data_IF_956366079877
#
_entry.id   IF_956366079877
#
_cell.length_a   1.000
_cell.length_b   1.000
_cell.length_c   1.000
_cell.angle_alpha   90.00
_cell.angle_beta   90.00
_cell.angle_gamma   90.00
#
_symmetry.space_group_name_H-M   'P 1'
#
loop_
_entity.id
_entity.type
_entity.pdbx_description
1 polymer ?
#
# COMPACT_ATOMS: atom_id res chain seq x y z
N UNK A 1 63.63 -23.30 -23.85
CA UNK A 1 64.42 -24.43 -23.57
C UNK A 1 63.52 -25.31 -23.07
N UNK A 2 62.81 -26.64 -24.18
CA UNK A 2 62.89 -27.81 -23.82
C UNK A 2 61.72 -28.56 -22.75
N UNK A 3 60.95 -28.96 -23.47
CA UNK A 3 60.79 -29.93 -24.17
C UNK A 3 60.12 -31.46 -23.89
N UNK A 4 59.27 -32.25 -24.62
CA UNK A 4 59.02 -33.36 -24.99
C UNK A 4 58.15 -34.15 -23.59
N UNK A 5 56.94 -34.76 -23.89
CA UNK A 5 56.58 -35.77 -25.08
C UNK A 5 56.52 -37.35 -24.87
N UNK A 6 55.02 -37.84 -25.53
CA UNK A 6 54.84 -39.11 -25.92
C UNK A 6 55.44 -40.41 -25.06
N UNK A 7 53.89 -41.09 -25.11
CA UNK A 7 53.12 -42.00 -25.55
C UNK A 7 53.38 -43.41 -24.54
N UNK A 8 51.69 -44.20 -24.99
CA UNK A 8 51.59 -45.12 -25.43
C UNK A 8 51.53 -46.54 -24.24
N UNK A 9 50.70 -47.27 -23.38
CA UNK A 9 49.86 -48.54 -24.38
C UNK A 9 49.14 -49.07 -23.91
N UNK A 10 48.18 -49.57 -25.06
CA UNK A 10 46.94 -50.09 -24.78
C UNK A 10 46.74 -51.40 -24.11
N UNK A 11 45.96 -51.86 -23.07
CA UNK A 11 45.27 -53.67 -22.91
C UNK A 11 43.89 -53.33 -22.80
N UNK A 12 43.03 -54.09 -23.71
CA UNK A 12 41.77 -53.94 -23.49
C UNK A 12 41.20 -55.56 -22.52
N UNK A 13 40.27 -55.04 -21.66
CA UNK A 13 39.05 -55.98 -21.07
C UNK A 13 38.05 -55.85 -21.15
N UNK A 14 36.81 -56.30 -22.20
CA UNK A 14 35.45 -56.21 -21.92
C UNK A 14 34.81 -56.66 -20.47
N UNK A 15 34.11 -55.73 -19.52
CA UNK A 15 33.36 -56.52 -19.07
C UNK A 15 32.16 -55.64 -19.27
N UNK A 16 30.70 -56.36 -19.75
CA UNK A 16 29.62 -55.81 -20.07
C UNK A 16 29.11 -55.15 -18.40
N UNK A 17 28.97 -54.08 -18.35
CA UNK A 17 27.69 -53.79 -17.40
C UNK A 17 26.63 -52.69 -17.65
N UNK A 18 25.56 -53.60 -17.40
CA UNK A 18 24.78 -52.92 -17.93
C UNK A 18 24.09 -51.69 -16.74
N UNK A 19 23.78 -50.65 -17.89
CA UNK A 19 23.44 -49.51 -17.37
C UNK A 19 22.08 -49.33 -17.31
N UNK A 20 21.96 -49.55 -15.75
CA UNK A 20 19.91 -49.00 -15.26
C UNK A 20 20.47 -47.15 -15.29
N UNK A 21 19.47 -46.75 -16.42
CA UNK A 21 19.20 -45.37 -16.41
C UNK A 21 18.30 -45.48 -15.19
N UNK A 22 18.47 -44.68 -14.25
CA UNK A 22 17.16 -44.36 -13.05
C UNK A 22 17.04 -42.98 -13.81
N UNK A 23 15.93 -42.87 -14.76
CA UNK A 23 15.78 -41.51 -14.28
C UNK A 23 15.08 -41.06 -13.33
N UNK A 24 15.84 -39.86 -13.05
CA UNK A 24 15.24 -39.19 -11.90
C UNK A 24 14.18 -38.43 -12.88
N UNK A 25 12.60 -38.92 -12.49
CA UNK A 25 11.51 -38.54 -12.34
C UNK A 25 11.65 -37.33 -11.33
N UNK A 26 11.76 -35.63 -11.94
CA UNK A 26 11.47 -34.90 -10.86
C UNK A 26 10.11 -35.30 -10.30
N UNK A 27 10.21 -35.68 -9.05
CA UNK A 27 9.05 -35.24 -8.50
C UNK A 27 8.53 -34.27 -8.25
N UNK A 28 7.71 -33.02 -9.40
CA UNK A 28 7.28 -32.02 -9.00
C UNK A 28 5.57 -32.82 -7.90
N UNK A 29 5.90 -32.67 -6.71
CA UNK A 29 4.73 -32.77 -5.86
C UNK A 29 3.84 -32.00 -6.37
N UNK A 30 2.62 -32.05 -7.09
CA UNK A 30 1.52 -31.45 -7.00
C UNK A 30 0.97 -30.76 -5.43
N UNK A 31 1.73 -29.90 -5.15
CA UNK A 31 1.13 -29.12 -3.90
C UNK A 31 -0.17 -28.94 -3.98
N UNK A 32 -0.85 -29.60 -3.54
CA UNK A 32 -2.41 -29.87 -2.72
C UNK A 32 -2.85 -28.41 -2.34
N UNK A 33 -4.18 -27.72 -2.98
CA UNK A 33 -4.72 -26.35 -2.37
C UNK A 33 -4.73 -26.21 -1.23
N UNK A 34 -4.61 -27.22 -0.28
CA UNK A 34 -4.27 -27.05 1.09
C UNK A 34 -3.10 -26.51 1.72
N UNK A 35 -2.14 -26.81 0.60
CA UNK A 35 -0.60 -26.37 1.25
C UNK A 35 -0.35 -24.72 0.99
N UNK A 36 -1.36 -24.07 0.46
CA UNK A 36 -1.50 -22.54 0.74
C UNK A 36 -2.02 -22.17 1.70
N UNK A 37 -3.46 -23.03 1.77
CA UNK A 37 -4.38 -22.84 3.68
C UNK A 37 -3.87 -22.78 4.26
N UNK A 38 -3.06 -24.11 4.65
CA UNK A 38 -2.18 -24.83 5.67
C UNK A 38 -1.27 -23.74 5.90
N UNK A 39 -0.51 -23.11 5.23
CA UNK A 39 0.65 -22.19 5.08
C UNK A 39 0.36 -20.48 5.48
N UNK A 40 -0.88 -20.27 4.89
CA UNK A 40 -1.54 -18.54 5.65
C UNK A 40 -2.07 -19.00 7.43
N UNK A 41 -2.67 -20.22 7.77
CA UNK A 41 -3.27 -20.32 8.76
C UNK A 41 -2.27 -20.36 9.92
N UNK A 42 -1.29 -21.12 9.46
CA UNK A 42 0.28 -21.69 10.52
C UNK A 42 0.65 -20.35 10.71
N UNK A 43 1.26 -18.96 9.43
CA UNK A 43 1.94 -17.89 9.85
C UNK A 43 0.82 -16.65 10.26
N UNK A 44 -1.05 -17.04 10.57
CA UNK A 44 -1.66 -16.28 11.15
C UNK A 44 -1.45 -16.71 12.46
N UNK A 45 -1.34 -17.80 12.91
CA UNK A 45 -1.74 -18.24 14.38
C UNK A 45 -0.16 -17.77 15.02
N UNK A 46 1.15 -18.13 14.30
CA UNK A 46 2.66 -17.29 14.64
C UNK A 46 2.55 -15.93 14.89
N UNK A 47 1.65 -15.38 14.10
CA UNK A 47 1.60 -13.85 14.21
C UNK A 47 0.66 -13.06 14.82
N UNK A 48 -0.47 -13.97 15.03
CA UNK A 48 -1.77 -13.66 15.63
C UNK A 48 -2.25 -12.60 15.13
N UNK A 49 -2.98 -12.86 14.05
CA UNK A 49 -3.49 -12.18 12.90
C UNK A 49 -5.05 -12.86 12.92
N UNK A 50 -5.91 -11.87 13.43
CA UNK A 50 -7.39 -12.40 13.71
C UNK A 50 -8.28 -12.05 12.56
N UNK A 51 -7.74 -11.80 11.22
CA UNK A 51 -7.89 -11.55 9.89
C UNK A 51 -7.19 -11.27 9.04
N UNK A 52 -7.41 -12.21 7.88
CA UNK A 52 -6.82 -11.58 6.88
C UNK A 52 -7.22 -12.08 5.65
N UNK A 53 -7.56 -11.05 4.60
CA UNK A 53 -7.90 -11.65 2.93
C UNK A 53 -7.03 -10.98 2.07
N UNK A 54 -6.77 -11.95 0.60
CA UNK A 54 -5.44 -11.89 -0.20
C UNK A 54 -6.14 -12.27 -1.48
N UNK A 55 -5.16 -11.73 -2.39
CA UNK A 55 -5.53 -12.39 -4.07
C UNK A 55 -4.64 -12.44 -4.83
N UNK A 56 -4.88 -12.77 -5.37
CA UNK A 56 -3.53 -13.36 -6.75
C UNK A 56 -4.43 -12.62 -7.87
N UNK A 57 -3.72 -11.47 -8.85
CA UNK A 57 -4.23 -11.02 -10.23
C UNK A 57 -3.25 -11.87 -10.86
N UNK A 58 -3.57 -12.21 -12.07
CA UNK A 58 -2.40 -12.88 -13.20
C UNK A 58 -3.32 -12.73 -14.71
N UNK A 59 -2.81 -12.56 -15.60
CA UNK A 59 -3.23 -12.26 -16.44
C UNK A 59 -4.62 -11.78 -17.08
N UNK A 60 -4.57 -10.55 -16.49
CA UNK A 60 -5.98 -9.49 -16.30
C UNK A 60 -6.87 -9.92 -15.89
N UNK A 61 -6.98 -10.75 -14.61
CA UNK A 61 -8.33 -11.01 -13.95
C UNK A 61 -7.54 -11.17 -12.34
N UNK A 62 -8.38 -11.47 -11.56
CA UNK A 62 -8.59 -12.02 -10.37
C UNK A 62 -8.21 -13.77 -10.55
N UNK A 63 -7.47 -14.22 -10.15
CA UNK A 63 -7.29 -16.06 -10.43
C UNK A 63 -7.39 -16.85 -9.12
N UNK A 64 -6.94 -16.02 -8.15
CA UNK A 64 -7.52 -16.61 -6.56
C UNK A 64 -7.58 -15.30 -5.21
N UNK A 65 -8.79 -15.87 -4.88
CA UNK A 65 -9.16 -14.79 -3.14
C UNK A 65 -9.57 -15.41 -2.69
N UNK A 66 -9.21 -15.02 -1.12
CA UNK A 66 -9.88 -15.91 0.00
C UNK A 66 -9.58 -15.33 1.28
N UNK A 67 -10.05 -15.03 2.01
CA UNK A 67 -10.31 -14.77 3.40
C UNK A 67 -10.33 -16.05 4.61
N UNK A 68 -9.42 -15.22 5.53
CA UNK A 68 -9.01 -15.85 6.84
C UNK A 68 -9.32 -15.55 7.98
N UNK A 69 -10.18 -16.60 8.91
CA UNK A 69 -10.18 -15.79 10.75
C UNK A 69 -11.53 -15.02 10.36
N UNK A 70 -11.24 -13.93 11.50
CA UNK A 70 -12.58 -12.49 11.62
C UNK A 70 -12.10 -11.69 11.44
N UNK A 71 -13.26 -11.21 10.70
CA UNK A 71 -13.34 -9.30 10.32
C UNK A 71 -13.81 -8.71 11.59
N UNK A 72 -14.51 -9.11 12.43
CA UNK A 72 -14.81 -9.06 13.83
C UNK A 72 -14.96 -10.61 14.85
N UNK A 73 -13.74 -10.63 15.24
CA UNK A 73 -13.33 -11.11 16.53
C UNK A 73 -14.63 -11.64 17.25
N UNK A 74 -15.41 -10.04 18.18
CA UNK A 74 -16.72 -10.35 19.34
C UNK A 74 -17.52 -11.25 18.33
N UNK A 75 -17.99 -10.66 17.34
CA UNK A 75 -19.25 -11.32 16.67
C UNK A 75 -18.79 -12.67 15.79
N UNK A 76 -17.69 -13.24 15.46
CA UNK A 76 -16.83 -14.11 14.80
C UNK A 76 -17.96 -14.19 13.38
N UNK A 77 -17.55 -12.62 13.11
CA UNK A 77 -17.79 -13.04 11.37
C UNK A 77 -16.63 -12.53 10.92
N UNK A 78 -16.90 -13.17 9.51
CA UNK A 78 -15.66 -14.30 8.93
C UNK A 78 -14.98 -13.23 8.51
N UNK A 79 -13.84 -13.18 7.82
CA UNK A 79 -12.90 -12.56 6.78
C UNK A 79 -13.54 -13.03 5.19
N UNK A 80 -14.07 -11.96 4.56
CA UNK A 80 -14.74 -12.04 3.22
C UNK A 80 -13.91 -11.93 2.27
N UNK A 81 -13.28 -11.68 1.04
CA UNK A 81 -12.84 -10.84 0.27
C UNK A 81 -13.84 -10.43 -0.21
N UNK A 82 -14.76 -10.33 -1.06
CA UNK A 82 -15.91 -9.77 -1.44
C UNK A 82 -16.19 -8.60 -0.58
N UNK A 83 -16.71 -9.14 0.27
CA UNK A 83 -17.97 -8.12 1.65
C UNK A 83 -17.17 -7.26 2.46
N UNK A 84 -15.68 -7.88 3.28
CA UNK A 84 -15.36 -7.28 4.14
C UNK A 84 -14.71 -6.53 3.75
N UNK A 85 -14.60 -4.69 4.11
CA UNK A 85 -14.41 -3.52 3.71
C UNK A 85 -13.05 -3.24 4.75
N UNK A 86 -12.05 -3.28 4.67
CA UNK A 86 -10.91 -2.80 5.11
C UNK A 86 -10.38 -1.25 5.18
N UNK A 87 -9.64 -0.07 5.88
CA UNK A 87 -9.10 0.57 5.61
C UNK A 87 -7.94 0.30 5.12
N UNK A 88 -6.64 0.65 4.05
CA UNK A 88 -5.73 -0.02 3.41
C UNK A 88 -4.37 0.95 3.49
N UNK A 89 -4.73 1.91 4.57
CA UNK A 89 -3.74 2.96 4.84
C UNK A 89 -2.90 3.84 3.85
N UNK A 90 -1.13 3.33 3.92
CA UNK A 90 -1.01 4.33 2.73
C UNK A 90 -0.90 3.75 1.57
N UNK A 91 -1.20 2.59 1.27
CA UNK A 91 -1.80 2.18 -0.13
C UNK A 91 -3.23 3.19 -0.61
N UNK A 92 -3.42 4.12 -0.07
CA UNK A 92 -4.16 5.06 -0.75
C UNK A 92 -3.91 5.96 -1.46
N UNK A 93 -2.71 5.95 -1.23
CA UNK A 93 -1.84 7.90 -1.74
C UNK A 93 -1.25 7.12 -3.35
N UNK A 94 -1.24 5.53 -3.66
CA UNK A 94 -1.74 5.47 -5.01
C UNK A 94 -3.01 6.15 -5.92
N UNK A 95 -4.17 6.03 -4.90
CA UNK A 95 -5.38 6.49 -5.65
C UNK A 95 -5.10 7.80 -5.88
N UNK A 96 -4.83 8.68 -4.68
CA UNK A 96 -4.45 9.92 -4.73
C UNK A 96 -3.53 10.78 -6.10
N UNK A 97 -2.25 9.68 -5.90
CA UNK A 97 -1.45 9.96 -7.02
C UNK A 97 -2.05 10.11 -8.50
N UNK A 98 -2.94 8.91 -8.69
CA UNK A 98 -3.65 8.64 -9.81
C UNK A 98 -4.91 9.89 -10.57
N UNK A 99 -5.29 10.35 -8.91
CA UNK A 99 -6.30 11.66 -9.10
C UNK A 99 -5.09 12.89 -9.84
N UNK A 100 -4.00 13.28 -9.36
CA UNK A 100 -3.05 14.33 -9.78
C UNK A 100 -2.51 13.59 -10.99
N UNK A 101 -2.63 12.68 -11.49
CA UNK A 101 -2.08 12.48 -12.88
C UNK A 101 -3.15 12.50 -13.65
N UNK A 102 -4.31 12.41 -13.34
CA UNK A 102 -5.75 12.63 -14.58
C UNK A 102 -5.36 13.84 -14.72
N UNK A 103 -5.47 14.95 -13.73
CA UNK A 103 -5.07 16.51 -13.76
C UNK A 103 -4.19 17.06 -14.76
N UNK A 104 -2.75 15.96 -14.57
CA UNK A 104 -1.89 16.55 -14.92
C UNK A 104 -1.93 15.95 -16.53
N UNK A 105 -2.47 14.68 -17.17
CA UNK A 105 -2.79 14.34 -18.34
C UNK A 105 -4.10 15.43 -19.43
N UNK A 106 -4.66 16.08 -18.13
CA UNK A 106 -5.63 17.69 -19.06
C UNK A 106 -4.44 18.78 -19.04
N UNK A 107 -3.81 18.78 -19.07
CA UNK A 107 -2.62 19.69 -18.57
C UNK A 107 -2.64 21.09 -17.56
N UNK A 108 -3.45 20.48 -16.72
CA UNK A 108 -3.48 21.51 -15.49
C UNK A 108 -2.35 22.08 -14.73
N UNK A 109 -1.34 21.24 -15.10
CA UNK A 109 -0.33 21.89 -14.61
C UNK A 109 0.85 21.11 -14.49
N UNK A 110 2.22 21.28 -14.75
CA UNK A 110 3.60 20.43 -15.19
C UNK A 110 4.00 19.99 -13.74
N UNK A 111 4.53 18.72 -13.85
CA UNK A 111 4.83 17.92 -12.73
C UNK A 111 6.15 19.19 -12.21
N UNK A 112 6.89 19.48 -12.70
CA UNK A 112 7.95 20.57 -12.03
C UNK A 112 7.38 21.92 -11.67
N UNK A 113 6.16 22.18 -11.81
CA UNK A 113 5.83 23.51 -11.33
C UNK A 113 5.26 23.96 -9.70
N UNK A 114 5.80 25.37 -9.38
CA UNK A 114 5.43 25.69 -8.26
C UNK A 114 4.33 24.93 -7.52
N UNK A 115 3.66 24.22 -6.92
CA UNK A 115 2.57 24.06 -6.56
C UNK A 115 1.34 25.28 -6.26
N UNK A 116 2.50 26.60 -5.76
CA UNK A 116 1.96 27.73 -5.25
C UNK A 116 0.96 28.90 -6.18
N UNK A 117 1.61 28.42 -7.55
CA UNK A 117 0.77 28.98 -8.72
C UNK A 117 -0.57 28.34 -8.26
N UNK A 118 -1.32 27.59 -7.75
CA UNK A 118 -2.48 26.72 -7.68
C UNK A 118 -3.03 26.35 -6.53
N UNK A 119 -2.44 27.01 -5.25
CA UNK A 119 -3.19 27.32 -4.00
C UNK A 119 -3.44 28.44 -3.93
N UNK A 120 -4.31 28.76 -2.83
CA UNK A 120 -5.19 30.49 -2.69
C UNK A 120 -3.95 30.54 -1.65
N UNK A 121 -2.98 30.28 -0.60
CA UNK A 121 -1.90 30.52 0.13
C UNK A 121 -0.71 30.27 0.02
N UNK A 122 0.51 30.50 0.24
CA UNK A 122 1.68 30.29 0.34
C UNK A 122 2.06 28.98 1.21
N UNK A 123 2.42 28.05 0.54
CA UNK A 123 3.26 27.14 1.13
C UNK A 123 5.10 26.54 0.90
N UNK A 124 5.66 27.11 1.79
CA UNK A 124 7.43 27.47 1.40
C UNK A 124 7.54 26.63 2.46
N UNK A 125 9.39 26.08 2.46
CA UNK A 125 10.05 25.24 3.61
C UNK A 125 10.89 26.69 4.57
N UNK A 126 10.24 27.21 5.32
CA UNK A 126 10.88 28.20 5.66
C UNK A 126 12.39 29.18 6.05
N UNK A 127 12.85 27.25 5.88
CA UNK A 127 14.40 27.48 5.37
C UNK A 127 15.29 28.00 4.06
N UNK A 128 14.01 28.07 3.23
CA UNK A 128 14.51 27.47 1.90
C UNK A 128 12.85 28.11 1.33
N UNK A 129 12.77 29.33 1.77
CA UNK A 129 12.19 30.76 1.54
C UNK A 129 11.56 30.83 -0.36
N UNK A 130 12.91 31.00 -0.77
CA UNK A 130 12.90 30.89 -2.56
C UNK A 130 13.12 29.71 -3.20
N UNK A 131 12.93 28.47 -2.63
CA UNK A 131 12.83 27.33 -3.56
C UNK A 131 11.44 26.94 -3.48
N UNK A 132 11.01 26.42 -4.86
CA UNK A 132 9.64 25.75 -4.93
C UNK A 132 9.50 24.40 -4.64
N UNK A 133 7.96 24.17 -3.91
CA UNK A 133 7.91 23.40 -3.80
C UNK A 133 7.04 22.60 -5.18
N UNK A 134 7.89 21.72 -5.55
CA UNK A 134 6.81 20.82 -6.73
C UNK A 134 5.64 19.92 -6.76
N UNK A 135 4.96 19.56 -7.74
CA UNK A 135 3.80 18.47 -7.88
C UNK A 135 4.98 17.02 -7.26
N UNK A 136 5.86 17.02 -8.32
CA UNK A 136 7.03 15.94 -8.51
C UNK A 136 7.90 15.26 -6.99
N UNK A 137 8.31 16.66 -6.52
CA UNK A 137 8.73 16.69 -5.27
C UNK A 137 7.79 15.93 -4.17
N UNK A 138 6.09 16.45 -3.97
CA UNK A 138 5.27 16.04 -3.45
C UNK A 138 5.13 14.32 -3.55
N UNK A 139 4.81 14.00 -4.89
CA UNK A 139 4.76 12.21 -5.52
C UNK A 139 5.93 11.78 -4.80
N UNK A 140 7.16 12.07 -4.66
CA UNK A 140 8.54 11.49 -4.60
C UNK A 140 8.67 11.40 -3.23
N UNK A 141 8.10 11.92 -2.39
CA UNK A 141 8.43 12.00 -1.25
C UNK A 141 9.67 13.34 -0.73
N UNK A 142 10.15 14.01 -1.73
CA UNK A 142 11.26 15.20 -1.77
C UNK A 142 10.93 16.75 -1.35
N UNK A 143 9.67 16.97 -0.94
CA UNK A 143 9.05 18.36 -0.58
C UNK A 143 9.82 18.62 0.38
N UNK A 144 10.28 18.07 1.16
CA UNK A 144 11.00 18.81 2.86
C UNK A 144 9.80 18.80 3.77
N UNK A 145 8.46 18.62 3.81
CA UNK A 145 7.86 18.93 4.47
C UNK A 145 7.74 17.05 5.17
N UNK A 146 7.62 17.97 6.49
CA UNK A 146 6.88 17.05 7.33
C UNK A 146 6.01 16.46 8.03
N UNK A 147 6.12 15.21 8.84
CA UNK A 147 4.55 14.71 9.69
C UNK A 147 5.11 14.90 11.11
N UNK A 148 4.18 16.32 11.37
CA UNK A 148 4.38 16.92 12.38
C UNK A 148 3.26 16.15 13.72
N UNK A 149 3.62 16.06 15.28
CA UNK A 149 2.90 15.52 15.84
C UNK A 149 1.39 15.70 16.11
N UNK A 150 0.67 16.71 15.13
CA UNK A 150 -0.29 17.20 15.13
C UNK A 150 -0.81 16.30 14.09
N UNK A 151 -0.11 15.71 13.43
CA UNK A 151 -1.18 14.58 12.41
C UNK A 151 -1.28 13.37 12.83
N UNK A 152 -0.32 12.55 13.96
CA UNK A 152 -0.92 11.80 14.84
C UNK A 152 -1.87 12.15 15.51
N UNK A 153 -2.34 13.44 16.51
CA UNK A 153 -3.52 13.70 17.27
C UNK A 153 -4.61 13.89 16.57
N UNK A 154 -4.55 13.99 15.19
CA UNK A 154 -5.38 14.38 14.21
C UNK A 154 -6.72 13.41 13.75
N UNK A 155 -6.18 12.25 14.71
CA UNK A 155 -6.80 10.81 14.61
C UNK A 155 -8.57 11.02 15.01
N UNK A 156 -9.43 10.47 15.30
CA UNK A 156 -10.53 10.40 15.92
C UNK A 156 -11.67 9.53 15.33
N UNK A 157 -12.37 8.94 16.44
CA UNK A 157 -13.31 7.68 16.03
C UNK A 157 -14.90 8.47 15.30
N UNK A 158 -14.89 7.93 14.06
CA UNK A 158 -15.64 8.39 13.22
C UNK A 158 -15.05 9.33 12.50
N UNK A 159 -16.02 10.07 11.07
CA UNK A 159 -15.76 10.41 9.85
C UNK A 159 -14.89 11.81 10.30
N UNK A 160 -13.98 12.73 9.96
CA UNK A 160 -13.45 14.08 10.03
C UNK A 160 -14.38 14.86 10.40
N UNK A 161 -13.81 15.78 11.51
CA UNK A 161 -14.62 16.75 12.09
C UNK A 161 -14.47 18.49 11.24
N UNK A 162 -12.96 17.84 10.85
CA UNK A 162 -12.64 19.39 10.32
C UNK A 162 -12.01 18.93 8.84
N UNK A 163 -12.26 19.83 7.50
CA UNK A 163 -12.35 19.63 6.50
C UNK A 163 -11.01 19.28 5.94
N UNK A 164 -10.40 19.27 4.84
CA UNK A 164 -9.04 18.75 4.04
C UNK A 164 -8.78 20.30 4.30
N UNK A 165 -9.25 21.46 3.71
CA UNK A 165 -8.92 22.45 3.07
C UNK A 165 -8.27 23.47 4.83
N UNK A 166 -9.32 23.41 5.56
CA UNK A 166 -8.63 23.69 7.34
C UNK A 166 -7.90 23.52 7.57
N UNK A 167 -7.65 22.04 7.25
CA UNK A 167 -6.51 21.15 8.21
C UNK A 167 -5.09 21.55 7.15
N UNK A 168 -5.18 21.41 6.13
CA UNK A 168 -4.04 22.34 5.35
C UNK A 168 -3.86 23.56 5.24
N UNK A 169 -4.70 24.58 5.75
CA UNK A 169 -4.49 26.01 5.96
C UNK A 169 -3.93 25.36 7.32
N UNK A 170 -4.44 25.30 8.08
CA UNK A 170 -3.89 25.67 9.77
C UNK A 170 -2.71 24.66 9.94
N UNK A 171 -2.26 23.64 8.75
CA UNK A 171 -0.84 23.42 9.08
C UNK A 171 0.17 24.02 8.22
N UNK A 172 -0.07 24.60 7.07
CA UNK A 172 1.12 25.35 6.28
C UNK A 172 0.89 26.62 6.67
N UNK A 173 0.13 27.58 6.80
CA UNK A 173 0.24 29.12 7.65
C UNK A 173 0.37 29.11 8.64
N UNK A 174 1.34 30.48 8.34
CA UNK A 174 2.22 30.84 9.95
C UNK A 174 0.92 30.97 11.24
N UNK A 175 -0.08 31.66 11.05
CA UNK A 175 -0.47 31.83 12.13
C UNK A 175 -2.18 30.14 12.39
N UNK A 176 -1.52 29.52 11.40
CA UNK A 176 -2.48 28.00 11.65
C UNK A 176 -2.36 27.82 12.79
N UNK A 177 -3.50 26.82 13.31
CA UNK A 177 -3.81 26.34 14.45
C UNK A 177 -2.03 24.83 15.06
N UNK A 178 -1.99 24.18 13.46
CA UNK A 178 -0.93 23.32 13.50
C UNK A 178 0.30 23.54 13.31
N UNK A 179 0.60 24.79 12.83
CA UNK A 179 1.26 25.26 12.26
C UNK A 179 2.79 25.60 13.06
N UNK A 180 3.92 25.01 12.94
CA UNK A 180 5.21 25.17 14.06
C UNK A 180 6.59 25.04 12.53
N UNK A 181 7.16 26.26 12.29
CA UNK A 181 7.91 26.35 11.89
C UNK A 181 9.06 25.33 11.84
N UNK A 182 9.43 24.91 12.93
CA UNK A 182 10.51 23.82 12.92
C UNK A 182 10.57 22.54 12.90
N UNK A 183 9.18 22.11 12.85
CA UNK A 183 8.86 20.66 13.00
C UNK A 183 7.71 20.53 11.98
N UNK A 184 7.22 21.40 11.31
CA UNK A 184 6.76 21.06 9.68
C UNK A 184 6.87 20.89 9.12
N UNK A 185 8.44 21.31 8.40
CA UNK A 185 9.41 21.06 7.17
C UNK A 185 10.38 20.74 8.03
N UNK A 186 11.33 19.86 7.41
CA UNK A 186 13.14 19.93 7.44
C UNK A 186 13.85 20.45 7.21
N UNK A 187 14.92 20.77 7.20
CA UNK A 187 15.94 22.00 7.70
C UNK A 187 16.98 21.58 6.02
N UNK A 188 16.06 20.61 5.49
CA UNK A 188 16.65 20.60 3.60
C UNK A 188 15.85 21.36 2.69
N UNK A 189 16.27 21.57 1.76
CA UNK A 189 15.73 22.16 0.54
C UNK A 189 15.00 21.05 0.18
N UNK A 190 13.78 21.39 -0.60
CA UNK A 190 12.86 20.26 -1.65
C UNK A 190 13.48 20.05 -2.78
N UNK A 191 13.15 18.88 -2.96
CA UNK A 191 14.16 18.25 -4.04
C UNK A 191 15.40 17.20 -3.84
N UNK A 192 16.08 17.90 -2.48
CA UNK A 192 17.46 17.47 -1.85
C UNK A 192 17.29 15.96 -1.41
N UNK A 193 16.15 15.35 -0.36
CA UNK A 193 16.60 14.53 0.50
C UNK A 193 15.59 13.62 -0.07
N UNK A 194 14.70 12.14 0.20
CA UNK A 194 13.46 11.95 0.30
C UNK A 194 13.66 11.66 1.70
N UNK A 195 12.03 11.81 1.99
CA UNK A 195 12.02 11.69 3.26
C UNK A 195 10.16 11.80 3.14
N UNK A 196 9.48 10.32 3.51
CA UNK A 196 8.22 10.11 3.51
C UNK A 196 7.49 10.69 3.96
N UNK A 197 6.27 11.42 3.61
CA UNK A 197 5.32 12.41 4.01
C UNK A 197 4.31 11.89 3.75
N UNK A 198 3.15 12.35 4.90
CA UNK A 198 1.48 12.12 4.80
C UNK A 198 0.76 13.39 4.79
N UNK A 199 1.50 14.20 5.40
CA UNK A 199 0.89 15.79 5.05
C UNK A 199 1.20 15.76 3.83
N UNK A 200 2.42 15.94 2.99
CA UNK A 200 2.64 15.82 1.40
C UNK A 200 1.22 15.53 0.59
N UNK A 201 0.75 14.18 0.89
CA UNK A 201 -0.20 13.58 0.21
C UNK A 201 -1.36 14.02 0.38
N UNK A 202 -1.99 14.83 1.61
CA UNK A 202 -2.99 15.40 2.03
C UNK A 202 -3.41 16.70 1.27
N UNK A 203 -1.42 17.48 0.92
CA UNK A 203 -1.76 18.66 0.58
C UNK A 203 -2.02 18.35 -0.99
N UNK A 204 -1.29 16.73 -1.40
CA UNK A 204 -1.53 16.39 -3.40
C UNK A 204 -3.36 16.58 -3.03
N UNK A 205 -4.01 15.95 -2.38
CA UNK A 205 -5.53 15.66 -2.35
C UNK A 205 -6.67 17.06 -2.58
N UNK A 206 -5.85 17.87 -1.81
CA UNK A 206 -6.35 19.81 -1.77
C UNK A 206 -6.12 20.01 -3.04
N UNK A 207 -4.72 20.04 -3.59
CA UNK A 207 -4.77 20.50 -4.94
C UNK A 207 -5.52 19.82 -5.97
N UNK A 208 -5.78 18.78 -6.09
CA UNK A 208 -7.16 18.11 -6.77
C UNK A 208 -8.14 18.55 -6.61
N UNK A 209 -8.68 19.02 -5.07
CA UNK A 209 -9.74 19.87 -4.93
C UNK A 209 -9.42 21.50 -5.90
N UNK A 210 -8.55 22.06 -5.97
CA UNK A 210 -8.35 23.24 -6.49
C UNK A 210 -8.32 23.62 -7.90
N UNK A 211 -7.52 22.20 -8.38
CA UNK A 211 -7.76 22.10 -9.81
C UNK A 211 -9.15 21.69 -10.73
N UNK A 212 -9.67 20.79 -9.93
CA UNK A 212 -10.18 20.11 -10.41
C UNK A 212 -12.06 21.12 -10.21
N UNK A 213 -12.19 22.08 -9.09
CA UNK A 213 -13.09 22.71 -8.44
C UNK A 213 -14.23 21.88 -7.73
N UNK A 214 -13.79 20.19 -7.66
CA UNK A 214 -14.84 19.60 -6.60
C UNK A 214 -14.18 18.77 -5.67
N UNK A 215 -14.72 18.39 -4.53
CA UNK A 215 -14.19 17.59 -3.48
C UNK A 215 -13.45 16.39 -3.66
N UNK A 216 -12.30 16.28 -3.07
CA UNK A 216 -11.64 15.27 -3.37
C UNK A 216 -12.09 13.83 -3.91
N UNK A 217 -13.22 13.72 -2.29
CA UNK A 217 -13.74 12.32 -2.75
C UNK A 217 -14.84 11.79 -3.81
N UNK A 218 -15.40 13.11 -4.24
CA UNK A 218 -16.34 13.37 -4.84
C UNK A 218 -15.16 12.87 -6.52
N UNK A 219 -14.27 13.60 -6.66
CA UNK A 219 -13.14 13.55 -7.96
C UNK A 219 -12.78 12.15 -8.10
N UNK A 220 -12.00 11.29 -6.72
CA UNK A 220 -11.46 10.26 -6.97
C UNK A 220 -12.43 9.04 -7.54
N UNK A 221 -14.28 9.52 -6.56
CA UNK A 221 -15.30 8.63 -6.68
C UNK A 221 -15.65 8.37 -8.75
N UNK A 222 -16.10 9.34 -9.08
CA UNK A 222 -16.28 9.96 -10.31
C UNK A 222 -15.10 9.24 -11.21
N UNK A 223 -13.97 9.60 -11.34
CA UNK A 223 -12.73 9.66 -11.77
C UNK A 223 -11.98 8.25 -11.91
N UNK A 224 -12.36 7.22 -10.68
CA UNK A 224 -11.10 6.11 -10.50
C UNK A 224 -12.19 5.29 -10.07
N UNK A 225 -12.73 5.70 -9.07
CA UNK A 225 -13.74 4.09 -8.20
C UNK A 225 -14.91 3.45 -9.19
N UNK A 226 -15.38 4.35 -9.46
CA UNK A 226 -17.32 4.46 -10.17
C UNK A 226 -16.53 3.99 -11.60
N UNK A 227 -15.66 3.94 -12.27
CA UNK A 227 -14.95 3.54 -13.72
C UNK A 227 -14.64 2.12 -13.62
N UNK A 228 -13.71 1.93 -12.29
CA UNK A 228 -13.31 0.57 -12.05
C UNK A 228 -14.54 -0.30 -11.20
N UNK A 229 -15.91 0.10 -11.08
CA UNK A 229 -16.68 -0.68 -10.86
C UNK A 229 -15.96 -0.87 -8.82
N UNK A 230 -15.66 -0.31 -8.78
CA UNK A 230 -15.15 -0.38 -7.32
C UNK A 230 -16.26 0.28 -5.99
N UNK A 231 -17.54 0.03 -6.07
CA UNK A 231 -18.69 0.08 -5.46
C UNK A 231 -18.91 0.47 -4.05
N UNK A 232 -18.48 -0.29 -3.21
CA UNK A 232 -18.23 -0.76 -1.88
C UNK A 232 -16.80 0.03 -0.98
N UNK A 233 -16.04 1.04 -2.42
CA UNK A 233 -15.00 1.56 -1.75
C UNK A 233 -15.53 3.21 -1.76
N UNK A 234 -14.92 3.84 -0.62
CA UNK A 234 -15.15 5.43 0.10
C UNK A 234 -13.90 5.96 0.59
N UNK A 235 -14.19 6.91 1.09
CA UNK A 235 -13.22 7.81 2.06
C UNK A 235 -13.39 7.75 3.16
N UNK A 236 -14.95 7.69 3.77
CA UNK A 236 -15.48 8.35 4.10
C UNK A 236 -16.36 7.07 4.64
N UNK A 237 -16.15 6.85 6.12
CA UNK A 237 -17.30 5.66 7.12
C UNK A 237 -18.80 6.16 6.51
N UNK A 238 -19.24 7.64 6.07
CA UNK A 238 -20.35 7.72 5.49
C UNK A 238 -20.77 6.98 4.23
N UNK A 239 -20.05 7.03 3.63
CA UNK A 239 -19.45 6.58 2.18
C UNK A 239 -19.86 5.18 1.75
N UNK A 240 -19.56 4.30 2.54
CA UNK A 240 -19.57 2.90 2.87
C UNK A 240 -20.88 2.27 4.00
N UNK A 241 -20.92 0.72 3.68
CA UNK A 241 -21.39 -0.03 4.18
C UNK A 241 -20.76 0.30 5.77
N UNK A 242 -20.83 0.37 7.46
CA UNK A 242 -19.55 0.50 7.94
C UNK A 242 -19.83 -0.72 8.84
N UNK A 243 -21.05 -1.77 8.98
CA UNK A 243 -20.96 -2.93 9.03
C UNK A 243 -20.43 -3.85 8.37
N UNK A 244 -20.11 -3.79 7.38
CA UNK A 244 -19.25 -4.98 5.90
C UNK A 244 -17.46 -3.86 6.54
N UNK A 245 -17.29 -3.12 7.15
CA UNK A 245 -15.85 -2.91 7.46
C UNK A 245 -15.33 -4.00 8.97
N UNK A 246 -13.75 -4.86 8.34
CA UNK A 246 -13.29 -5.21 9.70
C UNK A 246 -12.75 -3.92 10.69
N UNK A 247 -13.04 -4.67 12.07
CA UNK A 247 -12.42 -4.19 13.12
C UNK A 247 -11.09 -4.07 12.96
N UNK A 248 -10.67 -2.97 13.01
CA UNK A 248 -8.77 -2.94 13.72
C UNK A 248 -8.32 -3.32 14.82
N UNK A 249 -7.17 -3.81 14.97
CA UNK A 249 -6.84 -4.56 16.02
C UNK A 249 -5.68 -4.36 16.46
N UNK A 250 -4.92 -4.35 17.94
CA UNK A 250 -3.43 -4.50 18.46
C UNK A 250 -3.59 -5.60 19.06
N UNK A 251 -2.83 -6.71 19.26
CA UNK A 251 -2.38 -7.67 20.26
C UNK A 251 -2.68 -7.37 21.69
N UNK A 252 -2.85 -7.53 22.48
CA UNK A 252 -2.68 -7.61 23.59
C UNK A 252 -1.92 -9.05 24.44
N UNK A 253 -0.61 -8.61 25.08
CA UNK A 253 -0.20 -9.71 25.86
C UNK A 253 -0.35 -9.21 27.60
N UNK A 254 -0.19 -10.52 28.17
CA UNK A 254 -0.53 -10.30 29.13
C UNK A 254 0.12 -9.43 30.18
N UNK A 255 0.38 -8.36 30.64
CA UNK A 255 1.26 -8.06 31.35
C UNK A 255 2.13 -7.00 30.88
N UNK A 256 1.96 -6.69 29.75
CA UNK A 256 2.75 -5.28 28.86
C UNK A 256 2.20 -4.90 28.68
N UNK A 257 2.41 -3.14 29.02
CA UNK A 257 1.48 -2.30 28.41
C UNK A 257 1.96 -1.91 27.51
N UNK A 258 1.66 -2.40 26.00
CA UNK A 258 2.49 -2.25 24.92
C UNK A 258 2.48 -0.86 24.83
N UNK A 259 3.41 -0.04 24.41
CA UNK A 259 3.24 1.35 23.98
C UNK A 259 2.98 2.19 22.55
N UNK A 260 2.11 1.22 21.61
CA UNK A 260 1.27 1.33 20.76
C UNK A 260 -0.04 1.71 21.63
N UNK A 261 -0.51 0.95 22.45
CA UNK A 261 -1.79 0.88 23.36
C UNK A 261 -2.25 1.81 23.89
N UNK A 262 -1.02 2.66 24.05
CA UNK A 262 -0.34 4.34 25.07
C UNK A 262 -0.73 4.85 24.09
N UNK A 263 -0.44 5.05 23.16
CA UNK A 263 0.01 6.04 21.90
C UNK A 263 -1.67 6.37 21.57
N UNK A 264 -2.17 5.33 21.17
CA UNK A 264 -3.68 4.69 20.80
C UNK A 264 -4.66 5.56 21.82
N UNK A 265 -4.51 5.22 22.78
CA UNK A 265 -5.16 5.55 23.96
C UNK A 265 -5.10 7.01 24.35
N UNK A 266 -4.13 8.14 23.75
CA UNK A 266 -3.46 9.22 24.47
C UNK A 266 -4.66 10.13 23.31
N UNK A 267 -4.68 9.24 22.05
CA UNK A 267 -5.38 9.83 20.81
C UNK A 267 -6.87 9.70 20.96
N UNK A 268 -6.96 9.02 22.13
CA UNK A 268 -8.46 8.32 22.14
C UNK A 268 -8.74 7.29 21.30
N UNK A 269 -8.41 6.90 20.41
CA UNK A 269 -8.62 5.79 19.16
C UNK A 269 -9.28 4.38 19.59
N UNK A 270 -9.00 4.21 20.70
CA UNK A 270 -9.34 3.18 21.47
C UNK A 270 -10.64 2.46 21.73
N UNK A 271 -11.22 1.20 20.93
CA UNK A 271 -12.64 1.39 21.42
C UNK A 271 -13.16 -0.50 22.27
N UNK A 272 -13.69 -0.26 22.71
CA UNK A 272 -14.02 -1.25 23.28
C UNK A 272 -13.63 -2.09 25.07
N UNK A 273 -14.43 -3.20 24.88
CA UNK A 273 -13.59 -4.36 25.48
C UNK A 273 -12.44 -5.07 24.71
N UNK A 274 -11.32 -5.56 25.26
CA UNK A 274 -10.76 -6.72 25.08
C UNK A 274 -11.04 -7.70 24.55
N UNK A 275 -11.20 -7.73 23.07
CA UNK A 275 -11.76 -9.29 22.24
C UNK A 275 -10.68 -10.41 22.51
N UNK A 276 -11.42 -11.78 22.27
CA UNK A 276 -10.69 -13.10 22.52
C UNK A 276 -10.69 -13.57 21.62
N UNK A 277 -10.04 -14.19 20.81
CA UNK A 277 -9.84 -15.30 19.75
C UNK A 277 -9.29 -16.74 20.31
N UNK A 278 -10.07 -17.68 21.04
CA UNK A 278 -9.71 -18.90 21.68
C UNK A 278 -7.74 -19.32 20.60
N UNK A 279 -8.31 -19.31 19.28
CA UNK A 279 -6.78 -20.03 18.58
C UNK A 279 -5.69 -18.90 18.36
N UNK A 280 -6.13 -17.35 18.02
CA UNK A 280 -5.18 -16.67 18.32
C UNK A 280 -4.79 -15.49 19.20
N UNK A 281 -5.72 -15.66 20.13
CA UNK A 281 -5.18 -14.60 21.31
C UNK A 281 -6.36 -13.64 21.56
N UNK A 282 -5.99 -12.66 22.19
CA UNK A 282 -6.59 -11.54 22.99
C UNK A 282 -5.88 -10.12 22.35
N UNK A 283 -7.02 -9.54 21.75
CA UNK A 283 -6.90 -7.87 20.66
C UNK A 283 -8.08 -7.00 21.64
N UNK A 284 -6.85 -5.99 21.56
CA UNK A 284 -7.87 -4.60 21.81
C UNK A 284 -8.15 -4.06 20.42
N UNK A 285 -9.21 -3.81 20.39
CA UNK A 285 -10.26 -2.95 19.35
C UNK A 285 -10.05 -1.25 18.84
N UNK A 286 -9.57 -0.82 17.91
CA UNK A 286 -9.44 0.21 17.64
C UNK A 286 -10.68 0.54 16.64
N UNK A 287 -11.44 1.71 17.30
CA UNK A 287 -12.59 2.01 16.67
C UNK A 287 -12.23 2.65 14.95
N UNK A 288 -13.10 2.49 14.25
CA UNK A 288 -13.40 3.13 12.82
C UNK A 288 -12.99 4.72 13.02
N UNK A 289 -11.85 4.57 12.79
CA UNK A 289 -11.24 6.00 12.46
C UNK A 289 -10.85 7.20 11.91
N UNK A 290 -11.01 8.34 11.44
CA UNK A 290 -10.43 8.65 10.47
C UNK A 290 -9.45 10.25 10.94
N UNK A 291 -8.90 10.68 9.95
CA UNK A 291 -8.21 12.14 10.30
C UNK A 291 -8.10 12.87 8.78
N UNK A 292 -8.33 14.59 9.20
CA UNK A 292 -8.12 15.22 7.99
C UNK A 292 -7.50 15.13 6.91
N UNK A 293 -6.06 14.90 6.97
CA UNK A 293 -5.49 14.47 5.89
C UNK A 293 -5.61 13.25 5.07
N UNK A 294 -6.97 12.49 5.08
CA UNK A 294 -7.42 11.50 4.51
C UNK A 294 -6.83 11.22 3.25
N UNK A 295 -6.47 12.25 1.85
CA UNK A 295 -6.16 11.14 0.49
C UNK A 295 -4.83 10.67 0.73
N UNK A 296 -3.89 10.99 1.91
CA UNK A 296 -2.62 10.20 2.25
C UNK A 296 -3.28 8.35 2.92
N UNK A 297 -4.42 8.21 3.61
CA UNK A 297 -4.64 7.02 4.20
C UNK A 297 -5.25 6.51 4.45
N UNK A 298 -6.75 6.83 3.79
CA UNK A 298 -7.97 6.71 4.40
C UNK A 298 -9.25 5.74 3.15
N UNK A 299 -8.51 5.27 2.38
CA UNK A 299 -9.34 4.50 1.40
C UNK A 299 -9.79 3.35 2.20
N UNK A 300 -10.84 3.43 2.04
CA UNK A 300 -11.72 1.87 2.37
C UNK A 300 -11.96 0.96 1.18
N UNK A 301 -12.02 -0.24 1.62
CA UNK A 301 -12.24 -1.25 0.15
C UNK A 301 -11.83 -2.47 0.67
N UNK A 302 -12.61 -3.14 -0.42
CA UNK A 302 -12.67 -5.06 -0.28
C UNK A 302 -11.45 -5.15 -1.41
N UNK A 303 -10.66 -6.35 -0.63
CA UNK A 303 -9.61 -6.91 -1.40
C UNK A 303 -9.99 -7.12 -2.69
N UNK A 304 -11.07 -7.91 -3.29
CA UNK A 304 -11.40 -7.92 -4.77
C UNK A 304 -11.59 -6.85 -6.02
N UNK A 305 -12.07 -5.71 -4.63
CA UNK A 305 -11.96 -4.47 -5.60
C UNK A 305 -10.94 -3.27 -5.79
N UNK A 306 -10.16 -3.66 -5.03
CA UNK A 306 -8.76 -2.90 -4.83
C UNK A 306 -7.85 -3.90 -5.95
N UNK A 307 -7.98 -4.77 -6.30
CA UNK A 307 -7.67 -6.03 -7.08
C UNK A 307 -8.01 -5.28 -8.55
N UNK A 308 -8.95 -4.66 -9.14
CA UNK A 308 -9.72 -4.18 -10.04
C UNK A 308 -8.44 -2.34 -10.72
N UNK A 309 -8.44 -1.90 -8.93
CA UNK A 309 -7.68 -0.85 -9.21
C UNK A 309 -5.96 -1.29 -9.81
N UNK A 310 -5.25 -2.50 -9.15
CA UNK A 310 -4.13 -2.80 -10.01
C UNK A 310 -3.90 -3.67 -11.11
N UNK A 311 -5.31 -4.42 -11.09
CA UNK A 311 -5.11 -4.84 -12.68
C UNK A 311 -5.40 -3.43 -14.05
N UNK A 312 -5.73 -2.52 -13.28
CA UNK A 312 -5.80 -0.88 -14.11
C UNK A 312 -4.14 -1.01 -14.45
N UNK A 313 -3.18 -0.93 -12.98
CA UNK A 313 -2.11 -0.48 -13.33
C UNK A 313 -1.41 -1.62 -14.21
N UNK A 314 -1.31 -2.59 -14.07
CA UNK A 314 -1.09 -3.76 -15.11
C UNK A 314 -1.36 -3.88 -16.19
N UNK A 315 -2.45 -3.27 -16.55
CA UNK A 315 -3.37 -3.24 -18.03
C UNK A 315 -2.96 -2.24 -18.59
N UNK A 316 -1.90 -0.72 -18.19
CA UNK A 316 -1.63 0.13 -18.54
C UNK A 316 -2.81 1.16 -18.76
N UNK A 317 -3.29 0.80 -17.37
CA UNK A 317 -4.25 2.12 -17.42
C UNK A 317 -5.91 1.85 -17.86
N UNK A 318 -5.58 0.62 -18.17
CA UNK A 318 -7.31 -0.08 -18.22
C UNK A 318 -7.87 -0.91 -17.40
N UNK A 319 -9.14 -1.31 -17.21
CA UNK A 319 -9.53 -1.85 -16.10
C UNK A 319 -11.26 -2.14 -16.49
N UNK A 320 -11.63 -3.05 -17.21
CA UNK A 320 -13.45 -3.64 -17.76
C UNK A 320 -13.91 -2.38 -18.66
N UNK A 321 -12.79 -2.50 -20.02
CA UNK A 321 -13.26 -1.35 -20.80
C UNK A 321 -12.96 -0.11 -19.97
N UNK A 322 -13.04 0.32 -18.84
CA UNK A 322 -12.62 1.92 -18.60
C UNK A 322 -11.05 2.24 -18.18
N UNK A 323 -10.45 3.39 -19.14
CA UNK A 323 -9.55 3.86 -18.85
C UNK A 323 -9.53 4.73 -17.81
N UNK A 324 -8.49 4.73 -16.31
CA UNK A 324 -8.63 5.90 -15.93
C UNK A 324 -6.81 6.87 -15.63
N UNK A 325 -5.85 6.18 -16.64
CA UNK A 325 -4.75 7.18 -17.11
C UNK A 325 -4.58 6.13 -18.51
N UNK A 326 -3.92 7.20 -19.03
CA UNK A 326 -3.05 6.97 -20.66
C UNK A 326 -1.94 6.02 -20.02
N UNK A 327 -1.23 4.97 -20.92
CA UNK A 327 -0.73 4.21 -20.82
C UNK A 327 0.86 4.57 -20.39
N UNK A 328 1.26 5.88 -21.06
CA UNK A 328 2.45 6.66 -21.10
C UNK A 328 2.34 7.32 -19.67
N UNK A 329 1.49 7.69 -19.31
CA UNK A 329 1.54 8.06 -17.59
C UNK A 329 1.58 6.71 -16.44
N UNK A 330 1.22 5.83 -17.21
CA UNK A 330 1.59 4.85 -15.77
C UNK A 330 2.84 4.28 -16.33
N UNK A 331 3.14 4.30 -17.06
CA UNK A 331 4.93 3.93 -17.07
C UNK A 331 5.64 5.13 -16.64
N UNK A 332 5.19 6.59 -17.05
CA UNK A 332 6.15 7.56 -16.52
C UNK A 332 6.11 7.58 -14.81
N UNK A 333 5.00 6.85 -14.12
CA UNK A 333 4.26 6.34 -12.51
C UNK A 333 5.52 5.68 -12.48
N UNK A 334 5.75 4.26 -12.81
CA UNK A 334 6.33 3.36 -13.08
C UNK A 334 7.90 3.50 -12.98
N UNK A 335 8.31 4.96 -13.40
CA UNK A 335 9.70 5.08 -13.92
C UNK A 335 10.32 5.64 -12.75
N UNK A 336 11.65 5.62 -12.68
CA UNK A 336 12.83 6.28 -11.79
C UNK A 336 12.37 7.77 -11.61
N UNK A 337 12.18 8.56 -10.71
CA UNK A 337 11.95 9.73 -10.96
C UNK A 337 13.30 10.57 -10.28
N UNK A 338 14.41 9.58 -9.67
CA UNK A 338 15.63 10.54 -9.13
C UNK A 338 16.76 9.53 -9.08
N UNK A 339 17.86 9.61 -9.35
CA UNK A 339 18.97 9.23 -9.21
C UNK A 339 19.87 8.88 -7.86
N UNK A 340 19.55 9.99 -7.04
CA UNK A 340 19.41 9.49 -5.19
C UNK A 340 18.42 8.59 -4.93
N UNK A 341 17.41 8.49 -5.24
CA UNK A 341 16.46 7.30 -4.74
C UNK A 341 16.08 6.45 -5.85
N UNK A 342 16.95 5.40 -6.09
CA UNK A 342 17.01 4.86 -7.46
C UNK A 342 14.88 3.77 -7.42
N UNK A 343 14.44 3.50 -6.02
CA UNK A 343 13.74 2.64 -5.92
C UNK A 343 12.14 3.44 -5.77
N UNK A 344 12.01 5.02 -6.67
CA UNK A 344 11.21 5.57 -6.28
C UNK A 344 10.61 6.11 -7.46
N UNK A 345 9.57 5.61 -8.07
CA UNK A 345 8.37 6.56 -9.06
C UNK A 345 7.47 7.65 -8.22
N UNK A 346 6.75 7.61 -9.21
CA UNK A 346 6.11 8.56 -9.13
C UNK A 346 4.41 8.08 -7.72
N UNK A 347 4.80 8.14 -6.54
CA UNK A 347 4.06 7.43 -5.68
C UNK A 347 4.44 6.12 -5.13
N UNK A 348 4.75 5.05 -6.23
CA UNK A 348 5.28 3.70 -6.57
C UNK A 348 6.50 3.66 -6.10
N UNK A 349 6.67 2.41 -4.87
CA UNK A 349 8.55 2.35 -4.84
C UNK A 349 8.47 0.51 -5.65
N UNK A 350 10.29 0.29 -6.13
CA UNK A 350 10.06 -0.83 -6.05
C UNK A 350 10.79 -1.64 -5.25
N UNK A 351 11.09 -2.66 -4.91
CA UNK A 351 12.02 -4.14 -4.58
C UNK A 351 12.44 -5.02 -5.25
N UNK A 352 13.72 -5.14 -5.53
CA UNK A 352 13.88 -6.57 -5.91
C UNK A 352 12.76 -7.80 -5.10
N UNK A 353 12.32 -8.95 -6.05
CA UNK A 353 12.14 -9.72 -5.77
C UNK A 353 12.17 -11.19 -6.44
N UNK A 354 13.12 -12.07 -5.58
CA UNK A 354 13.36 -13.12 -6.80
C UNK A 354 14.36 -12.83 -7.85
N UNK A 355 14.68 -11.47 -7.61
CA UNK A 355 15.96 -11.15 -8.87
C UNK A 355 14.91 -9.94 -9.93
N UNK A 356 13.83 -10.69 -9.83
CA UNK A 356 12.52 -8.82 -10.85
C UNK A 356 12.01 -8.12 -9.89
N UNK A 357 11.72 -6.96 -10.85
CA UNK A 357 11.58 -5.68 -10.12
C UNK A 357 10.31 -5.81 -9.79
N UNK A 358 9.99 -5.48 -8.69
CA UNK A 358 8.19 -5.40 -8.29
C UNK A 358 7.39 -3.73 -7.86
N UNK A 359 6.50 -3.52 -8.51
CA UNK A 359 6.30 -2.07 -7.75
C UNK A 359 5.04 -2.30 -6.37
N UNK A 360 5.15 -1.62 -5.91
CA UNK A 360 4.40 -1.93 -4.89
C UNK A 360 4.15 -0.40 -3.92
N UNK A 361 3.22 -0.43 -2.86
CA UNK A 361 2.60 0.53 -2.00
C UNK A 361 2.31 -0.28 -0.59
N UNK A 362 3.05 -0.47 0.37
CA UNK A 362 2.30 -0.78 1.57
C UNK A 362 1.36 0.07 2.31
N UNK A 363 0.53 -0.33 3.40
CA UNK A 363 -0.44 0.36 4.12
C UNK A 363 -0.05 -0.06 5.91
N UNK A 364 -0.07 0.61 6.28
CA UNK A 364 0.12 0.78 8.15
C UNK A 364 -0.54 2.01 8.57
N UNK A 365 -1.31 1.53 9.67
CA UNK A 365 -2.36 2.74 10.13
C UNK A 365 -2.57 1.74 11.15
N UNK A 366 -3.68 2.69 12.67
CA UNK A 366 -3.74 1.87 13.46
C UNK A 366 -4.81 0.55 13.66
N UNK A 367 -4.36 -0.68 14.14
CA UNK A 367 -4.84 -1.93 14.07
C UNK A 367 -5.07 -2.59 12.66
N UNK A 368 -4.36 -1.81 11.70
CA UNK A 368 -4.17 -2.76 10.07
C UNK A 368 -2.52 -2.80 9.46
N UNK A 369 -2.53 -3.66 8.28
CA UNK A 369 -1.55 -3.82 7.91
C UNK A 369 -1.70 -4.50 6.20
N UNK A 370 -1.72 -3.55 5.08
CA UNK A 370 -1.75 -4.26 3.94
C UNK A 370 -0.82 -4.39 3.08
N UNK A 371 -0.75 -4.66 1.66
CA UNK A 371 0.48 -4.65 1.00
C UNK A 371 -0.35 -4.81 0.11
N UNK A 372 -0.35 -4.23 -1.35
CA UNK A 372 -0.52 -4.33 -2.66
C UNK A 372 1.17 -4.33 -3.63
N UNK A 373 1.03 -5.22 -4.51
CA UNK A 373 2.15 -4.98 -5.51
C UNK A 373 2.19 -5.73 -6.74
N UNK A 374 2.62 -5.66 -7.65
CA UNK A 374 2.80 -6.48 -9.14
C UNK A 374 4.04 -6.58 -9.87
N UNK A 375 4.31 -7.13 -10.27
CA UNK A 375 5.30 -7.62 -11.49
C UNK A 375 5.36 -7.47 -12.86
N UNK A 376 5.50 -6.37 -13.51
CA UNK A 376 5.20 -5.74 -15.08
C UNK A 376 5.32 -6.13 -16.20
N UNK A 377 6.76 -7.38 -16.11
CA UNK A 377 7.14 -8.44 -16.44
C UNK A 377 6.01 -9.60 -17.26
N UNK A 378 5.15 -9.86 -15.77
CA UNK A 378 4.39 -10.99 -16.35
C UNK A 378 3.13 -10.64 -16.02
N UNK A 379 2.46 -9.59 -15.45
CA UNK A 379 1.54 -9.23 -15.21
C UNK A 379 0.96 -10.04 -13.59
N UNK A 380 1.54 -10.35 -13.22
CA UNK A 380 1.40 -11.08 -11.97
C UNK A 380 1.19 -10.17 -10.80
N UNK A 381 0.36 -9.63 -9.95
CA UNK A 381 0.44 -9.39 -8.62
C UNK A 381 -0.62 -9.69 -7.69
N UNK A 382 0.05 -9.32 -6.37
CA UNK A 382 -0.54 -9.91 -4.92
C UNK A 382 -1.18 -8.73 -4.31
N UNK A 383 -2.21 -8.85 -3.62
CA UNK A 383 -2.54 -7.93 -2.37
C UNK A 383 -2.72 -8.96 -0.96
N UNK A 384 -2.18 -8.26 -0.02
CA UNK A 384 -2.90 -8.34 1.28
C UNK A 384 -3.65 -7.68 2.20
N UNK A 385 -4.55 -7.92 2.90
CA UNK A 385 -5.23 -6.89 3.89
C UNK A 385 -5.51 -7.90 5.23
N UNK A 386 -4.81 -7.21 6.84
CA UNK A 386 -4.49 -7.70 7.77
C UNK A 386 -5.02 -6.45 8.63
N UNK A 387 -6.46 -7.25 9.19
CA UNK A 387 -6.69 -6.17 10.69
C UNK A 387 -6.41 -6.32 11.88
N UNK A 388 -4.91 -6.15 11.76
CA UNK A 388 -3.75 -6.25 13.02
C UNK A 388 -2.48 -5.31 12.74
N UNK A 389 -1.56 -4.22 13.62
CA UNK A 389 -1.17 -4.22 13.38
C UNK A 389 -0.04 -4.75 14.09
N UNK A 390 1.34 -4.01 13.25
CA UNK A 390 2.85 -4.59 13.59
C UNK A 390 2.80 -5.97 13.04
N UNK A 391 2.46 -6.11 11.54
CA UNK A 391 2.60 -7.63 11.08
C UNK A 391 3.76 -7.63 10.07
N UNK A 392 4.87 -8.68 10.12
CA UNK A 392 5.15 -8.95 8.72
C UNK A 392 4.77 -9.29 7.48
N UNK A 393 4.62 -8.95 6.53
CA UNK A 393 3.70 -9.53 5.01
C UNK A 393 4.93 -9.82 4.07
N UNK A 394 6.06 -9.71 4.33
CA UNK A 394 6.95 -10.44 3.44
C UNK A 394 6.67 -11.77 3.04
N UNK A 395 6.06 -12.70 4.16
CA UNK A 395 6.37 -14.16 3.86
C UNK A 395 5.07 -14.39 2.96
N UNK A 396 4.15 -13.41 3.16
CA UNK A 396 2.69 -13.48 2.52
C UNK A 396 2.71 -13.03 1.00
N UNK A 397 3.37 -12.41 0.89
CA UNK A 397 3.78 -11.92 -0.45
C UNK A 397 4.73 -12.84 -1.00
N UNK A 398 5.59 -12.94 -0.33
CA UNK A 398 6.69 -13.92 -1.57
C UNK A 398 5.74 -15.79 -1.52
N UNK A 399 4.83 -15.97 -0.62
CA UNK A 399 3.73 -17.56 -0.99
C UNK A 399 3.22 -16.95 -2.19
N UNK A 400 2.49 -15.69 -2.31
CA UNK A 400 1.63 -15.35 -2.96
C UNK A 400 2.10 -15.45 -4.27
N UNK A 401 3.16 -14.97 -4.71
CA UNK A 401 4.11 -15.02 -6.01
C UNK A 401 4.30 -16.20 -6.34
N UNK A 402 5.02 -16.98 -5.86
CA UNK A 402 4.88 -18.76 -5.91
C UNK A 402 3.65 -19.06 -5.99
N UNK A 403 3.00 -18.88 -5.84
CA UNK A 403 1.05 -19.69 -5.78
C UNK A 403 1.28 -19.10 -7.34
N UNK A 404 1.08 -18.36 -7.56
CA UNK A 404 0.78 -17.82 -9.04
C UNK A 404 1.27 -18.63 -10.20
N UNK A 405 2.45 -19.44 -9.87
CA UNK A 405 3.16 -20.17 -11.05
C UNK A 405 1.44 -21.52 -11.34
N UNK A 406 0.51 -21.47 -10.34
CA UNK A 406 -0.45 -22.45 -10.39
C UNK A 406 -1.69 -22.23 -11.34
N UNK A 407 -1.92 -21.01 -11.43
CA UNK A 407 -2.59 -20.37 -12.68
C UNK A 407 -2.11 -19.77 -13.96
#
# INVERSE_FOLDING_TARGET
>A
MSGYSRRKFLTRASCGAMSVVVGARSLQAAVSGNDLDEFIEAEMQGQRIPGLAACIVKSGKIVWSKGYGWSRVKRHVAMDPDRTIQNIGSISKTVTATAVMQLWEKGKFELDDDINNYLPFSVRNPSHPDKPISFRCLLTHRSSIADSPAYMSSYACGDPRVSLETWIKDYFIPDGRYYRREVNFHPWSPGKKHRYSNVGFGLLGYLVEKLSGESFTKFTKRTILDPLGMKTTGWMLSEIASESHAVPYVPVNDGQVNKVLQAYKKVGILGGEVERDPVRGSYQPVCLYSFPNYPDGLVRTGVNQLARFLLAYVNHGVYGGARILEADTVQLMLTRQNATTPHQGLCWATLPHEGQPHWFHDGSDPGIRTSMSFRPSDGVGAIVFINRTDVDLKKFNERLYRESARF
#
